data_IF_712039911663
#
_entry.id   IF_712039911663
#
_cell.length_a   1.000
_cell.length_b   1.000
_cell.length_c   1.000
_cell.angle_alpha   90.00
_cell.angle_beta   90.00
_cell.angle_gamma   90.00
#
_symmetry.space_group_name_H-M   'P 1'
#
loop_
_entity.id
_entity.type
_entity.pdbx_description
1 polymer ?
#
# COMPACT_ATOMS: atom_id res chain seq x y z
N UNK A 1 14.59 -35.55 -10.72
CA UNK A 1 14.74 -34.63 -10.26
C UNK A 1 13.46 -33.70 -10.73
N UNK A 2 13.20 -33.37 -9.34
CA UNK A 2 12.28 -32.30 -9.55
C UNK A 2 12.23 -30.65 -10.56
N UNK A 3 11.80 -30.16 -10.89
CA UNK A 3 11.43 -29.19 -12.14
C UNK A 3 11.28 -28.11 -11.02
N UNK A 4 11.53 -27.01 -10.74
CA UNK A 4 11.20 -26.08 -10.27
C UNK A 4 10.12 -24.92 -11.46
N UNK A 5 8.85 -24.97 -11.50
CA UNK A 5 7.92 -24.31 -12.18
C UNK A 5 8.62 -22.70 -12.30
N UNK A 6 9.44 -22.67 -13.66
CA UNK A 6 9.57 -21.36 -14.24
C UNK A 6 8.57 -19.96 -14.20
N UNK A 7 8.48 -19.38 -13.10
CA UNK A 7 6.94 -18.11 -13.71
C UNK A 7 7.58 -17.43 -14.75
N UNK A 8 6.77 -17.86 -16.28
CA UNK A 8 6.94 -16.97 -17.50
C UNK A 8 6.32 -15.87 -17.08
N UNK A 9 6.89 -14.82 -16.91
CA UNK A 9 6.28 -13.58 -17.04
C UNK A 9 6.28 -12.96 -18.52
N UNK A 10 5.12 -13.20 -18.87
CA UNK A 10 5.21 -12.69 -20.88
C UNK A 10 5.68 -11.30 -20.54
N UNK A 11 7.21 -11.55 -21.75
CA UNK A 11 7.71 -10.44 -22.41
C UNK A 11 6.25 -9.51 -22.70
N UNK A 12 6.20 -8.24 -22.37
CA UNK A 12 5.68 -6.90 -22.84
C UNK A 12 4.66 -6.44 -22.80
N UNK A 13 3.72 -6.82 -21.74
CA UNK A 13 2.83 -6.50 -21.10
C UNK A 13 3.15 -5.72 -20.13
N UNK A 14 2.87 -4.12 -20.41
CA UNK A 14 2.97 -3.33 -19.17
C UNK A 14 2.01 -4.30 -18.12
N UNK A 15 2.73 -4.18 -16.65
CA UNK A 15 2.18 -4.91 -15.09
C UNK A 15 0.71 -3.89 -15.49
N UNK A 16 -0.40 -4.75 -15.35
CA UNK A 16 -2.25 -4.09 -14.83
C UNK A 16 -1.90 -4.24 -13.59
N UNK A 17 -2.37 -3.32 -12.98
CA UNK A 17 -3.34 -3.72 -11.31
C UNK A 17 -4.61 -4.12 -11.68
N UNK A 18 -4.78 -5.19 -11.35
CA UNK A 18 -6.10 -5.46 -11.02
C UNK A 18 -7.53 -4.55 -10.82
N UNK A 19 -8.91 -5.09 -10.81
CA UNK A 19 -9.76 -4.16 -11.05
C UNK A 19 -9.91 -3.82 -9.64
N UNK A 20 -9.43 -4.81 -8.29
CA UNK A 20 -9.88 -4.81 -7.08
C UNK A 20 -9.28 -4.00 -6.60
N UNK A 21 -7.58 -4.00 -6.91
CA UNK A 21 -6.15 -2.74 -6.67
C UNK A 21 -6.86 -1.53 -6.65
N UNK A 22 -7.13 -1.40 -8.07
CA UNK A 22 -7.82 -0.39 -8.46
C UNK A 22 -9.10 0.37 -7.48
N UNK A 23 -9.42 -0.16 -7.37
CA UNK A 23 -10.94 -0.38 -6.07
C UNK A 23 -10.25 0.59 -4.44
N UNK A 24 -9.35 -0.43 -4.24
CA UNK A 24 -9.04 0.04 -3.09
C UNK A 24 -7.81 1.45 -3.31
N UNK A 25 -7.48 1.63 -3.96
CA UNK A 25 -6.38 2.51 -4.03
C UNK A 25 -7.81 3.60 -3.83
N UNK A 26 -8.83 3.97 -4.65
CA UNK A 26 -9.85 4.75 -4.71
C UNK A 26 -10.41 4.77 -3.50
N UNK A 27 -10.66 4.22 -2.81
CA UNK A 27 -11.19 4.37 -1.55
C UNK A 27 -10.31 4.65 -0.22
N UNK A 28 -8.65 4.60 -0.83
CA UNK A 28 -7.95 4.50 0.07
C UNK A 28 -8.02 6.70 0.19
N UNK A 29 -7.95 6.98 -1.32
CA UNK A 29 -7.91 7.93 -1.58
C UNK A 29 -9.30 8.77 -0.91
N UNK A 30 -10.36 8.42 -1.29
CA UNK A 30 -11.54 8.96 -0.68
C UNK A 30 -11.45 8.99 1.23
N UNK A 31 -10.87 8.22 1.55
CA UNK A 31 -10.51 8.10 3.16
C UNK A 31 -9.68 8.87 3.66
N UNK A 32 -8.41 9.08 2.59
CA UNK A 32 -7.67 9.96 3.21
C UNK A 32 -7.85 12.21 2.92
N UNK A 33 -8.89 11.87 1.81
CA UNK A 33 -9.69 13.31 1.44
C UNK A 33 -11.10 13.74 2.52
N UNK A 34 -11.19 12.40 2.77
CA UNK A 34 -12.42 12.91 4.48
C UNK A 34 -11.59 12.80 5.33
N UNK A 35 -10.88 12.48 5.75
CA UNK A 35 -9.78 12.76 7.07
C UNK A 35 -8.93 13.75 6.73
N UNK A 36 -8.77 14.68 6.14
CA UNK A 36 -8.42 16.13 5.00
C UNK A 36 -9.37 17.00 5.68
N UNK A 37 -10.46 16.94 5.08
CA UNK A 37 -11.90 17.59 5.03
C UNK A 37 -12.41 17.76 6.66
N UNK A 38 -12.15 17.16 7.06
CA UNK A 38 -12.34 16.98 8.83
C UNK A 38 -11.53 17.20 9.66
N UNK A 39 -10.14 17.14 9.60
CA UNK A 39 -9.25 17.94 10.09
C UNK A 39 -8.91 19.98 9.89
N UNK A 40 -10.10 20.35 8.91
CA UNK A 40 -9.93 21.64 8.34
C UNK A 40 -11.11 22.22 9.46
N UNK A 41 -11.97 21.10 10.07
CA UNK A 41 -12.84 21.83 10.91
C UNK A 41 -12.54 21.75 12.53
N UNK A 42 -11.40 20.85 12.92
CA UNK A 42 -11.53 20.61 14.18
C UNK A 42 -9.85 21.18 15.13
N UNK A 43 -10.21 21.28 16.69
CA UNK A 43 -8.91 22.24 17.32
C UNK A 43 -8.04 21.33 17.11
N UNK A 44 -6.48 21.27 16.61
CA UNK A 44 -5.53 21.06 15.93
C UNK A 44 -5.01 20.36 17.97
N UNK A 45 -5.99 20.58 18.95
CA UNK A 45 -5.61 19.92 20.29
C UNK A 45 -6.47 18.66 20.90
N UNK A 46 -7.54 18.48 19.42
CA UNK A 46 -8.13 17.85 19.62
C UNK A 46 -7.75 16.44 19.33
N UNK A 47 -7.91 14.91 19.73
CA UNK A 47 -7.56 13.55 19.16
C UNK A 47 -8.28 13.27 18.50
N UNK A 48 -8.82 13.52 17.41
CA UNK A 48 -9.74 12.59 16.43
C UNK A 48 -9.59 10.64 16.96
N UNK A 49 -10.87 11.02 17.65
CA UNK A 49 -11.21 9.40 18.21
C UNK A 49 -11.43 8.68 17.12
N UNK A 50 -12.02 8.84 15.68
CA UNK A 50 -12.89 8.27 14.95
C UNK A 50 -11.17 7.74 14.07
N UNK A 51 -9.93 8.63 13.99
CA UNK A 51 -9.04 8.36 12.94
C UNK A 51 -8.19 7.01 13.09
N UNK A 52 -8.47 6.28 14.58
CA UNK A 52 -7.70 4.69 14.38
C UNK A 52 -8.54 4.15 13.55
N UNK A 53 -10.35 4.43 14.21
CA UNK A 53 -11.22 3.41 13.17
C UNK A 53 -11.36 3.83 11.74
N UNK A 54 -11.38 4.79 11.18
CA UNK A 54 -11.11 5.40 9.25
C UNK A 54 -9.92 4.57 9.49
N UNK A 55 -8.20 4.65 10.07
CA UNK A 55 -7.96 3.73 9.32
C UNK A 55 -7.62 2.20 9.45
N UNK A 56 -8.22 2.26 10.13
CA UNK A 56 -8.36 0.32 9.85
C UNK A 56 -9.43 -0.22 9.05
N UNK A 57 -10.34 0.37 8.55
CA UNK A 57 -10.56 0.56 7.49
C UNK A 57 -9.74 -0.02 6.09
N UNK A 58 -9.31 0.64 5.85
CA UNK A 58 -7.93 0.64 4.62
C UNK A 58 -7.05 -0.08 4.60
N UNK A 59 -6.54 -0.35 6.26
CA UNK A 59 -5.47 -1.12 6.76
C UNK A 59 -5.05 -2.42 5.79
N UNK A 60 -5.51 -3.29 5.72
CA UNK A 60 -6.31 -4.45 4.97
C UNK A 60 -5.89 -4.43 3.53
N UNK A 61 -6.82 -2.69 3.05
CA UNK A 61 -6.35 -2.74 1.64
C UNK A 61 -4.91 -2.09 1.16
N UNK A 62 -4.38 -1.51 2.06
CA UNK A 62 -3.06 -0.85 2.00
C UNK A 62 -2.20 -2.44 1.64
N UNK A 63 -2.50 -3.58 2.60
CA UNK A 63 -1.89 -4.55 2.66
C UNK A 63 -1.51 -5.27 1.16
N UNK A 64 -2.90 -5.12 1.17
CA UNK A 64 -3.18 -6.30 -0.42
C UNK A 64 -2.76 -5.31 -1.55
N UNK A 65 -2.50 -4.00 -1.76
CA UNK A 65 -2.15 -3.14 -2.70
C UNK A 65 -0.69 -3.37 -2.73
N UNK A 66 -0.33 -3.52 -1.46
CA UNK A 66 1.35 -3.68 -1.63
C UNK A 66 1.71 -4.84 -2.21
N UNK A 67 1.20 -6.64 -1.62
CA UNK A 67 1.45 -7.49 -2.08
C UNK A 67 1.18 -7.75 -3.71
N UNK A 68 0.32 -6.66 -4.07
CA UNK A 68 0.03 -7.10 -5.50
C UNK A 68 1.08 -6.19 -6.46
N UNK A 69 1.68 -4.92 -5.89
CA UNK A 69 2.57 -4.32 -6.62
C UNK A 69 3.95 -5.29 -6.58
N UNK A 70 4.48 -5.87 -5.54
CA UNK A 70 5.32 -6.80 -5.66
C UNK A 70 5.36 -8.17 -6.40
N UNK A 71 3.91 -8.46 -6.22
CA UNK A 71 3.32 -9.81 -7.42
C UNK A 71 3.74 -9.13 -8.61
N UNK A 72 3.86 -7.92 -9.17
CA UNK A 72 4.05 -7.31 -10.63
C UNK A 72 5.07 -7.11 -10.65
N UNK A 73 6.35 -7.24 -10.05
CA UNK A 73 7.68 -6.62 -10.11
C UNK A 73 8.10 -5.36 -9.88
N UNK A 74 6.73 -4.30 -9.64
CA UNK A 74 6.98 -3.52 -9.31
C UNK A 74 7.47 -2.34 -8.38
N UNK A 75 7.50 -2.98 -7.51
CA UNK A 75 8.18 -2.95 -5.69
C UNK A 75 8.98 -4.18 -5.29
N UNK A 76 9.33 -4.31 -4.67
CA UNK A 76 10.51 -5.11 -3.75
C UNK A 76 9.90 -5.52 -2.62
N UNK A 77 9.98 -6.23 -1.63
CA UNK A 77 9.83 -6.94 -0.49
C UNK A 77 10.09 -5.98 0.75
N UNK A 78 11.54 -5.37 0.16
CA UNK A 78 12.19 -4.57 0.93
C UNK A 78 11.84 -2.91 1.06
N UNK A 79 10.93 -2.64 0.11
CA UNK A 79 10.28 -1.37 -0.39
C UNK A 79 9.76 -0.69 0.97
N UNK A 80 10.52 0.33 1.95
CA UNK A 80 9.87 1.04 2.66
C UNK A 80 10.51 0.78 4.47
N UNK A 81 11.99 -0.90 3.99
CA UNK A 81 12.57 -1.03 4.81
C UNK A 81 13.46 0.44 5.42
N UNK A 82 13.84 0.76 6.62
CA UNK A 82 15.06 1.96 6.26
C UNK A 82 16.12 1.37 5.99
N UNK A 83 17.26 2.00 4.96
CA UNK A 83 18.41 1.32 4.80
C UNK A 83 18.84 1.20 6.31
N UNK A 84 19.59 -0.04 6.48
CA UNK A 84 20.14 -0.21 7.50
C UNK A 84 21.97 0.97 7.86
N UNK A 85 21.98 1.74 8.62
CA UNK A 85 23.31 2.52 8.52
C UNK A 85 24.28 1.52 8.55
N UNK A 86 24.77 1.97 7.55
CA UNK A 86 26.09 1.49 7.52
C UNK A 86 27.09 0.90 8.62
N UNK A 87 27.39 -0.20 9.56
CA UNK A 87 28.04 -0.25 10.51
C UNK A 87 29.79 0.15 10.43
N UNK A 88 29.59 1.61 11.23
CA UNK A 88 31.00 2.56 11.42
C UNK A 88 32.05 1.74 11.61
N UNK A 89 32.97 1.54 10.45
CA UNK A 89 33.99 0.91 10.62
C UNK A 89 34.92 1.73 11.20
#
# INVERSE_FOLDING_TARGET
MATTPTKTHPKSAIPQLSYDCRRKIYRAQMVAMHAYIYSLGENPEDIPLYMPYIFSYIHDDIEAIDNELISLGLFDEAMGERPRKPDAK
#
